data_IF_564003505612
#
_entry.id   IF_564003505612
#
_cell.length_a   1.000
_cell.length_b   1.000
_cell.length_c   1.000
_cell.angle_alpha   90.00
_cell.angle_beta   90.00
_cell.angle_gamma   90.00
#
_symmetry.space_group_name_H-M   'P 1'
#
loop_
_entity.id
_entity.type
_entity.pdbx_description
1 polymer ?
#
# COMPACT_ATOMS: atom_id res chain seq x y z
N UNK A 1 11.23 24.38 2.83
CA UNK A 1 10.67 23.01 3.24
C UNK A 1 10.86 21.37 2.56
N UNK A 2 11.04 20.49 3.25
CA UNK A 2 11.53 19.16 2.58
C UNK A 2 10.97 18.35 3.41
N UNK A 3 10.75 17.08 3.04
CA UNK A 3 10.66 15.56 2.93
C UNK A 3 11.26 14.46 3.12
N UNK A 4 11.81 13.66 4.17
CA UNK A 4 12.92 13.02 4.30
C UNK A 4 12.46 11.19 3.66
N UNK A 5 11.46 11.14 3.60
CA UNK A 5 10.43 10.06 3.38
C UNK A 5 9.13 9.99 2.97
N UNK A 6 9.35 9.99 1.73
CA UNK A 6 7.91 9.93 1.02
C UNK A 6 7.48 8.79 0.33
N UNK A 7 6.82 8.10 -0.25
CA UNK A 7 6.45 7.27 -1.02
C UNK A 7 5.17 7.90 -1.92
N UNK A 8 5.82 7.14 -3.69
CA UNK A 8 4.96 7.40 -4.48
C UNK A 8 3.66 5.78 -4.61
N UNK A 9 3.03 5.71 -5.30
CA UNK A 9 2.18 4.66 -6.09
C UNK A 9 2.82 3.09 -6.30
N UNK A 10 4.22 3.26 -6.56
CA UNK A 10 4.62 2.10 -7.15
C UNK A 10 5.25 1.54 -5.85
N UNK A 11 5.03 2.36 -4.93
CA UNK A 11 5.38 1.61 -3.47
C UNK A 11 3.68 1.32 -2.29
N UNK A 12 3.69 2.59 -1.55
CA UNK A 12 2.81 2.43 -0.25
C UNK A 12 2.00 4.06 -0.33
N UNK A 13 2.51 4.60 -1.23
CA UNK A 13 1.88 5.93 -1.66
C UNK A 13 0.86 5.92 -2.60
N UNK A 14 0.08 6.62 -2.31
CA UNK A 14 -0.81 7.20 -3.05
C UNK A 14 -0.89 7.77 -4.67
N UNK A 15 -0.21 8.76 -4.56
CA UNK A 15 0.30 9.42 -5.85
C UNK A 15 1.11 9.08 -6.84
N UNK A 16 0.79 9.16 -8.48
CA UNK A 16 2.08 8.66 -9.12
C UNK A 16 3.29 9.69 -8.62
N UNK A 17 4.74 9.42 -9.47
CA UNK A 17 5.80 10.07 -9.30
C UNK A 17 5.59 11.55 -9.37
N UNK A 18 4.82 11.51 -10.61
CA UNK A 18 4.87 12.97 -11.60
C UNK A 18 3.54 13.86 -10.60
N UNK A 19 2.51 13.17 -10.11
CA UNK A 19 1.58 14.28 -8.77
C UNK A 19 1.57 13.97 -7.72
N UNK A 20 3.37 13.43 -7.12
CA UNK A 20 3.99 13.84 -6.02
C UNK A 20 4.72 14.59 -5.72
N UNK A 21 5.65 14.89 -7.08
CA UNK A 21 6.31 16.08 -7.19
C UNK A 21 5.73 17.04 -7.49
N UNK A 22 4.42 17.24 -8.27
CA UNK A 22 2.80 18.73 -8.62
C UNK A 22 2.66 18.88 -6.84
N UNK A 23 2.12 18.07 -6.15
CA UNK A 23 2.36 17.86 -4.80
C UNK A 23 3.00 18.71 -4.10
N UNK A 24 3.90 18.87 -4.09
CA UNK A 24 5.26 19.03 -3.50
C UNK A 24 5.43 20.45 -3.34
N UNK A 25 5.63 20.81 -4.99
CA UNK A 25 6.13 21.99 -5.50
C UNK A 25 4.82 23.06 -4.95
N UNK A 26 3.54 22.79 -4.77
CA UNK A 26 2.73 23.47 -4.81
C UNK A 26 2.73 23.36 -3.19
N UNK A 27 3.09 22.90 -2.54
CA UNK A 27 3.37 22.96 -0.68
C UNK A 27 4.62 23.75 -0.98
N UNK A 28 5.43 24.17 -1.37
CA UNK A 28 6.74 24.97 -1.29
C UNK A 28 7.71 24.26 -1.05
N UNK A 29 7.85 22.83 -1.32
CA UNK A 29 8.74 22.04 -0.62
C UNK A 29 9.91 22.10 -2.19
N UNK A 30 11.31 22.12 -1.36
CA UNK A 30 12.57 22.40 -2.13
C UNK A 30 13.35 20.97 -2.20
N UNK A 31 13.09 19.92 -1.35
CA UNK A 31 13.58 18.39 -1.42
C UNK A 31 12.99 17.73 -1.41
N UNK A 32 12.76 16.43 -1.44
CA UNK A 32 11.97 15.42 -1.27
C UNK A 32 13.24 13.92 -1.40
N UNK A 33 12.82 13.34 -0.64
CA UNK A 33 13.54 11.67 -0.46
C UNK A 33 12.38 10.69 -0.76
N UNK A 34 12.37 10.08 -2.06
CA UNK A 34 11.33 9.26 -1.75
C UNK A 34 11.90 7.63 -2.06
N UNK A 35 11.13 6.68 -1.14
CA UNK A 35 11.64 5.62 -0.69
C UNK A 35 11.12 4.89 -1.87
N UNK A 36 11.64 3.76 -1.70
CA UNK A 36 11.07 2.40 -2.59
C UNK A 36 11.72 1.33 -1.99
N UNK A 37 10.72 -0.29 -1.95
CA UNK A 37 10.70 -0.98 -1.22
C UNK A 37 11.62 -1.74 -1.71
N UNK A 38 12.43 -2.29 -1.58
CA UNK A 38 13.22 -3.53 -1.75
C UNK A 38 14.01 -3.34 -3.65
N UNK A 39 12.96 -2.16 -4.00
CA UNK A 39 13.36 -2.31 -5.63
C UNK A 39 12.26 -1.15 -6.58
N UNK A 40 13.27 -0.38 -7.12
CA UNK A 40 13.07 0.75 -7.94
C UNK A 40 12.80 0.38 -9.29
N UNK A 41 11.48 0.58 -9.75
CA UNK A 41 11.15 0.42 -11.30
C UNK A 41 12.06 1.57 -12.06
N UNK A 42 12.65 1.36 -13.08
CA UNK A 42 13.17 2.73 -13.40
C UNK A 42 12.18 3.79 -14.36
N UNK A 43 11.47 3.26 -14.89
CA UNK A 43 10.46 4.14 -15.53
C UNK A 43 10.08 5.14 -14.12
N UNK A 44 9.61 4.12 -13.14
CA UNK A 44 9.07 5.28 -12.03
C UNK A 44 10.46 5.65 -11.50
N UNK A 45 11.43 5.33 -11.43
CA UNK A 45 12.88 6.91 -11.05
C UNK A 45 13.08 7.78 -12.14
N UNK A 46 12.68 7.49 -13.75
CA UNK A 46 12.95 8.86 -14.70
C UNK A 46 11.86 9.50 -14.80
N UNK A 47 10.68 8.72 -14.57
CA UNK A 47 9.18 9.83 -14.38
C UNK A 47 9.44 11.15 -13.06
N UNK A 48 10.20 10.64 -11.99
CA UNK A 48 10.18 11.52 -10.98
C UNK A 48 11.42 11.89 -11.15
N UNK A 49 12.63 11.41 -11.87
CA UNK A 49 13.63 12.82 -11.45
C UNK A 49 13.36 13.89 -12.96
N UNK A 50 12.56 13.53 -13.96
CA UNK A 50 11.76 14.26 -14.80
C UNK A 50 11.01 15.42 -14.35
N UNK A 51 10.38 15.39 -13.70
CA UNK A 51 9.44 15.80 -13.21
C UNK A 51 9.94 16.91 -12.20
N UNK A 52 10.96 16.50 -11.52
CA UNK A 52 12.12 17.14 -10.46
C UNK A 52 12.73 18.58 -11.22
N UNK A 53 13.28 17.89 -12.39
CA UNK A 53 13.83 19.16 -13.31
C UNK A 53 13.09 19.78 -13.44
N UNK A 54 11.84 19.58 -14.35
CA UNK A 54 10.68 20.56 -14.72
C UNK A 54 10.21 21.62 -13.70
N UNK A 55 10.27 21.01 -12.57
CA UNK A 55 9.90 22.03 -11.68
C UNK A 55 10.69 22.62 -10.70
N UNK A 56 11.92 22.17 -10.72
CA UNK A 56 12.90 23.09 -9.97
C UNK A 56 13.54 21.93 -8.53
N UNK A 57 12.38 20.53 -8.08
CA UNK A 57 12.77 20.21 -6.93
C UNK A 57 13.67 19.37 -6.71
N UNK A 58 14.87 19.43 -5.80
CA UNK A 58 15.66 18.34 -5.90
C UNK A 58 15.28 17.17 -5.35
N UNK A 59 15.25 16.10 -6.05
CA UNK A 59 14.87 14.74 -5.21
C UNK A 59 15.80 14.01 -5.44
N UNK A 60 15.64 12.97 -4.11
CA UNK A 60 16.63 11.75 -3.50
C UNK A 60 15.68 10.07 -4.21
N UNK A 61 16.60 9.84 -4.64
CA UNK A 61 15.66 8.15 -4.21
C UNK A 61 16.56 7.49 -3.09
N UNK A 62 16.04 6.55 -2.38
CA UNK A 62 16.46 5.50 -1.85
C UNK A 62 15.94 4.35 -1.95
N UNK A 63 16.58 3.16 -0.97
CA UNK A 63 15.77 1.98 -0.82
C UNK A 63 15.87 1.64 0.63
N UNK A 64 14.65 1.56 0.89
CA UNK A 64 14.06 0.82 2.14
C UNK A 64 14.09 -0.77 2.31
N UNK A 65 15.09 -1.13 2.96
CA UNK A 65 14.96 -2.93 3.30
C UNK A 65 14.75 -3.29 4.21
N UNK A 66 14.75 -4.55 4.95
CA UNK A 66 14.99 -5.22 5.82
C UNK A 66 16.08 -6.07 6.07
N UNK A 67 16.75 -6.10 6.94
CA UNK A 67 17.97 -6.72 7.29
C UNK A 67 17.59 -7.80 8.97
N UNK A 68 18.09 -8.92 8.59
CA UNK A 68 18.00 -9.38 10.19
C UNK A 68 19.32 -9.34 10.68
N UNK A 69 19.40 -8.32 12.07
CA UNK A 69 20.59 -8.14 13.00
C UNK A 69 20.21 -8.61 14.06
N UNK A 70 21.05 -9.51 14.84
CA UNK A 70 20.71 -9.96 16.35
C UNK A 70 19.79 -10.50 16.45
N UNK A 71 18.36 -11.39 15.72
CA UNK A 71 17.14 -11.96 16.11
C UNK A 71 16.35 -11.32 15.97
N UNK A 72 16.46 -9.76 15.35
CA UNK A 72 15.08 -9.19 14.71
C UNK A 72 15.30 -8.83 13.31
N UNK A 73 14.70 -7.61 13.07
CA UNK A 73 14.66 -7.25 11.78
C UNK A 73 15.14 -5.84 11.91
N UNK A 74 15.76 -5.41 11.26
CA UNK A 74 16.36 -3.44 11.06
C UNK A 74 15.59 -3.32 9.83
N UNK A 75 15.09 -2.01 10.06
CA UNK A 75 15.32 -1.30 8.66
C UNK A 75 15.83 -0.49 8.24
N UNK A 76 16.38 -0.39 6.98
CA UNK A 76 17.66 0.08 6.20
C UNK A 76 17.27 1.27 5.52
N UNK A 77 17.77 2.58 5.55
CA UNK A 77 17.02 3.23 4.00
C UNK A 77 18.24 3.93 3.42
N UNK A 78 18.75 3.22 2.34
CA UNK A 78 19.97 3.60 1.93
C UNK A 78 19.38 4.54 0.58
N UNK A 79 20.23 5.68 0.41
CA UNK A 79 20.38 6.47 0.05
C UNK A 79 22.10 6.76 -1.08
N UNK A 80 21.83 6.17 -2.51
CA UNK A 80 22.70 6.09 -2.80
C UNK A 80 22.99 7.80 -3.74
N UNK A 81 24.54 8.35 -3.62
CA UNK A 81 25.11 9.49 -3.74
C UNK A 81 26.23 9.28 -4.75
N UNK A 82 26.50 10.28 -4.87
CA UNK A 82 27.89 11.06 -5.64
C UNK A 82 27.75 10.58 -7.46
N UNK A 83 26.14 11.22 -7.82
CA UNK A 83 26.04 11.18 -9.49
C UNK A 83 26.49 12.76 -9.46
N UNK A 84 26.79 12.62 -10.81
CA UNK A 84 26.98 13.67 -11.65
C UNK A 84 25.75 14.47 -12.44
N UNK A 85 25.20 13.33 -12.75
CA UNK A 85 23.37 13.39 -13.47
C UNK A 85 22.32 12.65 -13.36
N UNK A 86 21.17 13.06 -13.43
CA UNK A 86 19.93 11.94 -13.58
C UNK A 86 20.49 10.64 -14.43
N UNK A 87 20.84 11.12 -15.40
CA UNK A 87 21.25 9.97 -16.35
C UNK A 87 22.54 9.07 -15.73
N UNK A 88 23.39 9.61 -14.89
CA UNK A 88 24.50 8.89 -14.12
C UNK A 88 23.94 7.61 -12.88
N UNK A 89 22.92 8.23 -12.20
CA UNK A 89 21.80 7.85 -11.52
C UNK A 89 21.03 6.35 -12.10
N UNK A 90 20.18 6.72 -13.22
CA UNK A 90 19.84 5.80 -13.89
C UNK A 90 20.22 4.41 -14.64
N UNK A 91 21.54 5.10 -15.22
CA UNK A 91 22.65 4.20 -15.52
C UNK A 91 22.90 3.10 -14.29
N UNK A 92 23.56 4.03 -13.56
CA UNK A 92 23.81 2.84 -12.02
C UNK A 92 22.44 2.26 -11.96
N UNK A 93 21.57 2.33 -12.36
CA UNK A 93 20.51 1.15 -11.61
C UNK A 93 20.18 0.17 -12.46
N UNK A 94 21.04 0.45 -13.58
CA UNK A 94 21.12 -0.75 -14.43
C UNK A 94 22.50 -1.58 -14.50
N UNK A 95 23.42 -1.02 -13.37
CA UNK A 95 24.75 -1.77 -13.19
C UNK A 95 24.46 -3.37 -12.87
N UNK A 96 24.90 -3.80 -13.36
CA UNK A 96 25.00 -5.26 -12.99
C UNK A 96 24.78 -5.68 -11.61
N UNK A 97 25.23 -5.16 -10.45
CA UNK A 97 25.79 -5.34 -9.42
C UNK A 97 23.70 -4.61 -8.32
N UNK A 98 23.47 -3.36 -8.74
CA UNK A 98 22.35 -3.05 -8.99
C UNK A 98 20.93 -4.15 -9.19
N UNK A 99 21.25 -4.73 -10.17
CA UNK A 99 20.14 -5.84 -11.27
C UNK A 99 19.63 -6.65 -10.42
N UNK A 100 21.22 -7.14 -9.98
CA UNK A 100 20.95 -8.22 -8.79
C UNK A 100 19.81 -8.15 -7.89
N UNK A 101 20.87 -6.96 -6.93
CA UNK A 101 19.90 -6.48 -6.01
C UNK A 101 18.39 -6.53 -6.11
N UNK A 102 18.39 -5.69 -7.13
CA UNK A 102 16.68 -5.38 -7.42
C UNK A 102 16.08 -6.66 -7.91
N UNK A 103 16.45 -7.67 -8.47
CA UNK A 103 16.04 -8.75 -8.38
C UNK A 103 15.64 -9.85 -7.39
N UNK A 104 16.64 -9.94 -6.50
CA UNK A 104 16.24 -10.50 -5.16
C UNK A 104 15.36 -9.71 -4.56
N UNK A 105 15.25 -8.19 -4.06
CA UNK A 105 14.13 -7.24 -3.97
C UNK A 105 12.92 -7.49 -4.62
N UNK A 106 12.75 -7.91 -5.83
CA UNK A 106 11.62 -8.71 -6.57
C UNK A 106 10.97 -9.97 -6.00
N UNK A 107 12.17 -10.45 -5.82
CA UNK A 107 11.47 -12.08 -4.92
C UNK A 107 10.89 -11.90 -4.00
N UNK A 108 11.33 -10.89 -2.43
CA UNK A 108 10.86 -10.49 -1.40
C UNK A 108 9.48 -10.18 -1.30
N UNK A 109 9.31 -9.15 -2.49
CA UNK A 109 8.04 -8.47 -3.05
C UNK A 109 7.06 -9.39 -3.30
N UNK A 110 7.54 -10.76 -4.45
CA UNK A 110 7.02 -12.07 -4.67
C UNK A 110 6.09 -12.46 -3.24
N UNK A 111 7.06 -12.93 -2.84
CA UNK A 111 6.67 -14.20 -1.23
C UNK A 111 5.90 -13.30 -0.29
N UNK A 112 5.76 -11.81 -0.03
CA UNK A 112 5.22 -11.02 0.62
C UNK A 112 3.45 -11.49 -0.15
N UNK A 113 3.37 -10.47 -1.50
CA UNK A 113 2.36 -10.70 -1.99
C UNK A 113 1.75 -11.93 -1.87
N UNK A 114 1.94 -12.90 -2.06
CA UNK A 114 1.47 -14.32 -2.01
C UNK A 114 1.49 -14.77 -0.47
N UNK A 115 1.83 -13.91 0.68
CA UNK A 115 1.40 -14.10 2.06
C UNK A 115 0.48 -13.57 1.99
N UNK A 116 -0.04 -12.01 1.41
CA UNK A 116 -1.37 -11.34 1.50
C UNK A 116 -2.33 -12.14 0.80
N UNK A 117 -1.81 -12.39 -0.52
CA UNK A 117 -2.93 -13.93 -0.70
C UNK A 117 -3.90 -14.59 -0.51
N UNK A 118 -2.57 -15.21 0.74
CA UNK A 118 -2.91 -16.41 1.15
C UNK A 118 -3.42 -16.09 2.49
N UNK A 119 -3.57 -15.11 3.13
CA UNK A 119 -4.43 -14.30 3.92
C UNK A 119 -6.05 -14.09 3.38
N UNK A 120 -5.98 -13.34 2.35
CA UNK A 120 -7.62 -13.45 1.66
C UNK A 120 -8.34 -15.35 1.26
N UNK A 121 -7.14 -16.02 0.90
CA UNK A 121 -7.60 -17.11 0.84
C UNK A 121 -8.65 -17.73 1.97
N UNK A 122 -7.32 -17.40 2.90
CA UNK A 122 -8.31 -18.27 4.69
C UNK A 122 -9.40 -16.94 5.12
N UNK A 123 -9.30 -16.15 4.92
CA UNK A 123 -10.25 -14.99 5.21
C UNK A 123 -11.51 -15.59 4.19
N UNK A 124 -11.65 -16.39 2.98
CA UNK A 124 -12.69 -16.61 2.34
C UNK A 124 -13.28 -17.81 2.97
N UNK A 125 -12.21 -18.58 3.42
CA UNK A 125 -12.42 -20.04 3.42
C UNK A 125 -13.32 -20.22 5.12
N UNK A 126 -12.54 -18.75 6.06
CA UNK A 126 -13.45 -19.27 7.01
C UNK A 126 -13.26 -17.79 8.00
N UNK A 127 -13.47 -16.90 8.02
CA UNK A 127 -13.69 -15.67 8.45
C UNK A 127 -15.44 -15.48 7.84
N UNK A 128 -15.15 -14.93 6.26
CA UNK A 128 -16.54 -14.84 5.81
C UNK A 128 -17.57 -15.45 6.03
N UNK A 129 -17.68 -16.73 6.22
CA UNK A 129 -18.78 -17.21 6.91
C UNK A 129 -19.27 -16.55 8.20
N UNK A 130 -18.44 -16.75 9.00
CA UNK A 130 -18.53 -16.19 10.46
C UNK A 130 -19.18 -14.69 10.39
N UNK A 131 -18.65 -13.70 9.66
CA UNK A 131 -18.99 -12.53 9.17
C UNK A 131 -20.74 -12.38 9.04
N UNK A 132 -20.83 -13.63 7.82
CA UNK A 132 -21.87 -13.79 7.71
C UNK A 132 -23.36 -14.11 8.46
N UNK A 133 -22.93 -15.31 9.41
CA UNK A 133 -23.58 -15.53 10.40
C UNK A 133 -23.66 -14.20 11.79
N UNK A 134 -22.87 -13.67 11.68
CA UNK A 134 -22.53 -12.72 12.68
C UNK A 134 -23.50 -11.17 12.23
N UNK A 135 -23.48 -10.98 11.23
CA UNK A 135 -24.23 -9.78 11.11
C UNK A 135 -25.56 -9.93 10.04
N UNK A 136 -25.87 -11.60 9.92
CA UNK A 136 -26.96 -11.77 9.12
C UNK A 136 -27.18 -11.08 7.81
N UNK A 137 -25.99 -11.14 7.17
CA UNK A 137 -25.22 -10.63 5.71
C UNK A 137 -25.07 -12.02 4.79
N UNK A 138 -24.97 -11.97 3.43
CA UNK A 138 -24.53 -12.22 2.65
C UNK A 138 -23.20 -11.43 1.92
N UNK A 139 -22.18 -11.98 2.12
CA UNK A 139 -20.60 -11.36 1.64
C UNK A 139 -20.01 -12.26 0.24
N UNK A 140 -19.91 -11.71 -0.52
CA UNK A 140 -19.48 -12.70 -1.77
C UNK A 140 -18.43 -12.88 -1.80
N UNK A 141 -17.66 -13.97 -2.18
CA UNK A 141 -16.08 -13.70 -2.28
C UNK A 141 -15.15 -12.91 -2.94
N UNK A 142 -14.45 -12.15 -2.39
CA UNK A 142 -13.23 -11.64 -2.83
C UNK A 142 -12.02 -12.03 -3.52
N UNK A 143 -12.25 -12.10 -4.96
CA UNK A 143 -10.96 -12.91 -5.43
C UNK A 143 -9.55 -12.20 -5.34
N UNK A 144 -8.87 -13.22 -5.43
CA UNK A 144 -7.02 -12.36 -5.95
C UNK A 144 -6.97 -11.64 -6.87
N UNK A 145 -7.87 -11.46 -7.98
CA UNK A 145 -7.44 -10.87 -8.69
C UNK A 145 -8.12 -9.59 -8.92
N UNK A 146 -9.52 -9.46 -8.12
CA UNK A 146 -10.00 -8.15 -8.13
C UNK A 146 -9.19 -7.36 -6.78
N UNK A 147 -8.99 -8.05 -5.83
CA UNK A 147 -8.00 -7.70 -4.57
C UNK A 147 -6.52 -6.65 -5.49
N UNK A 148 -5.91 -8.08 -6.26
CA UNK A 148 -4.51 -7.21 -6.92
C UNK A 148 -4.97 -6.14 -7.59
N UNK A 149 -6.26 -6.23 -8.27
CA UNK A 149 -6.29 -5.14 -9.40
C UNK A 149 -6.96 -3.91 -8.53
N UNK A 150 -7.26 -3.70 -7.75
CA UNK A 150 -7.84 -2.58 -6.57
C UNK A 150 -6.07 -2.36 -5.44
N UNK A 151 -5.12 -3.05 -5.73
CA UNK A 151 -3.72 -2.73 -4.74
C UNK A 151 -3.23 -1.79 -6.23
N UNK A 152 -3.63 -1.87 -7.78
CA UNK A 152 -3.12 -1.45 -8.77
C UNK A 152 -1.51 -1.79 -8.85
N UNK A 153 -0.47 -0.73 -8.82
CA UNK A 153 0.47 -0.43 -9.35
C UNK A 153 1.94 -0.68 -7.35
N UNK A 154 0.67 -0.55 -6.81
CA UNK A 154 1.40 -0.55 -5.61
C UNK A 154 1.83 -1.92 -5.11
N UNK A 155 2.30 -2.10 -3.86
CA UNK A 155 2.57 -3.17 -3.66
C UNK A 155 1.58 -4.19 -2.43
N UNK A 156 1.03 -5.33 -2.33
CA UNK A 156 -0.01 -5.57 -2.25
C UNK A 156 0.33 -5.74 -0.65
N UNK A 157 -0.48 -5.29 0.35
CA UNK A 157 0.19 -5.55 1.91
C UNK A 157 -0.98 -5.41 2.69
N UNK A 158 -0.87 -5.83 4.21
CA UNK A 158 -1.93 -6.67 4.78
C UNK A 158 -3.22 -5.18 5.36
N UNK A 159 -2.69 -4.07 5.31
CA UNK A 159 -3.61 -3.05 5.02
C UNK A 159 -4.50 -2.98 3.76
N UNK A 160 -3.81 -3.19 2.94
CA UNK A 160 -4.21 -2.77 1.42
C UNK A 160 -5.73 -3.94 1.43
N UNK A 161 -5.11 -5.46 2.32
CA UNK A 161 -5.97 -6.63 2.26
C UNK A 161 -7.28 -6.09 3.22
N UNK A 162 -6.94 -5.17 4.51
CA UNK A 162 -8.21 -4.44 5.16
C UNK A 162 -8.76 -3.52 4.67
N UNK A 163 -8.62 -2.84 3.89
CA UNK A 163 -8.92 -2.03 3.00
C UNK A 163 -10.05 -2.70 2.35
N UNK A 164 -9.43 -3.53 0.88
CA UNK A 164 -10.28 -4.43 0.09
C UNK A 164 -11.31 -5.01 1.08
N UNK A 165 -10.85 -5.72 1.90
CA UNK A 165 -12.25 -6.42 2.53
C UNK A 165 -13.33 -5.61 3.72
N UNK A 166 -12.92 -4.36 3.46
CA UNK A 166 -14.01 -3.03 4.54
C UNK A 166 -14.89 -2.79 3.04
N UNK A 167 -14.21 -2.38 2.25
CA UNK A 167 -14.44 -1.61 0.89
C UNK A 167 -15.80 -3.13 0.12
N UNK A 168 -15.59 -4.48 -0.04
CA UNK A 168 -16.12 -5.50 -0.37
C UNK A 168 -16.96 -5.50 0.27
N UNK A 169 -17.08 -5.89 1.76
CA UNK A 169 -18.47 -5.97 2.84
C UNK A 169 -19.29 -4.89 2.90
N UNK A 170 -19.14 -3.76 2.91
CA UNK A 170 -19.58 -2.41 3.04
C UNK A 170 -21.34 -2.35 2.46
N UNK A 171 -21.24 -2.88 1.06
CA UNK A 171 -22.64 -2.85 0.63
C UNK A 171 -23.24 -4.03 1.75
N UNK A 172 -22.96 -5.06 1.73
CA UNK A 172 -23.58 -5.80 2.92
C UNK A 172 -24.06 -4.97 3.98
N UNK A 173 -22.93 -4.75 4.62
CA UNK A 173 -23.51 -3.75 5.66
C UNK A 173 -24.52 -3.11 5.93
N UNK A 174 -24.24 -2.28 4.88
CA UNK A 174 -25.32 -0.70 4.56
C UNK A 174 -26.29 -1.35 4.41
N UNK A 175 -26.59 -2.88 3.56
CA UNK A 175 -27.76 -3.14 3.12
C UNK A 175 -28.66 -3.41 4.68
N UNK A 176 -27.60 -4.87 5.96
CA UNK A 176 -28.00 -4.43 7.19
C UNK A 176 -28.83 -3.49 7.64
N UNK A 177 -27.27 -2.60 7.76
CA UNK A 177 -27.94 -1.25 9.11
C UNK A 177 -29.34 -0.78 8.42
N UNK A 178 -29.66 -0.71 6.89
CA UNK A 178 -30.98 -0.49 6.57
C UNK A 178 -32.37 -1.02 7.08
N UNK A 179 -32.07 -2.16 7.20
CA UNK A 179 -32.83 -3.11 7.69
C UNK A 179 -32.91 -2.70 9.38
N UNK A 180 -32.20 -2.43 10.12
CA UNK A 180 -31.67 -1.98 11.26
C UNK A 180 -32.87 -0.90 11.98
N UNK A 181 -32.50 -0.11 10.93
CA UNK A 181 -32.79 1.27 11.13
C UNK A 181 -34.10 1.30 11.02
N UNK A 182 -34.97 0.19 10.66
CA UNK A 182 -36.61 0.14 10.44
C UNK A 182 -37.19 -0.29 11.70
N UNK A 183 -36.44 -1.10 12.82
CA UNK A 183 -36.79 -1.88 13.70
C UNK A 183 -36.38 -0.59 15.50
N UNK A 184 -37.43 -0.98 15.92
CA UNK A 184 -37.21 0.10 16.93
C UNK A 184 -37.29 -0.78 18.58
N UNK A 185 -36.12 -1.36 18.09
CA UNK A 185 -35.94 -2.23 19.70
C UNK A 185 -34.23 -1.86 19.98
N UNK A 186 -33.88 -1.68 21.12
CA UNK A 186 -32.85 -1.54 21.91
C UNK A 186 -31.05 -2.00 21.55
N UNK A 187 -31.52 -3.20 20.76
CA UNK A 187 -30.67 -4.42 20.26
C UNK A 187 -29.86 -3.77 18.95
N UNK A 188 -31.54 -3.72 17.87
CA UNK A 188 -31.28 -3.28 16.86
C UNK A 188 -30.16 -1.78 16.44
N UNK A 189 -30.77 -1.08 17.46
CA UNK A 189 -29.78 0.37 17.57
C UNK A 189 -28.71 0.26 18.60
N UNK A 190 -28.27 -0.87 19.01
CA UNK A 190 -26.45 -0.89 19.64
C UNK A 190 -25.95 -1.40 18.45
N UNK A 191 -26.56 -2.43 17.34
CA UNK A 191 -25.64 -2.80 16.60
C UNK A 191 -25.68 -2.24 15.06
N UNK A 192 -26.63 -1.50 15.02
CA UNK A 192 -26.75 -0.06 14.06
C UNK A 192 -25.46 0.74 14.59
N UNK A 193 -24.89 1.13 15.72
CA UNK A 193 -24.02 2.39 16.21
C UNK A 193 -22.35 1.86 15.38
N UNK A 194 -22.64 -0.12 15.76
CA UNK A 194 -21.16 -0.11 15.67
C UNK A 194 -21.00 -0.50 14.28
N UNK A 195 -22.20 -0.74 13.56
CA UNK A 195 -21.57 -1.01 11.96
C UNK A 195 -21.36 0.36 11.70
N UNK A 196 -21.92 1.68 11.95
CA UNK A 196 -21.77 2.90 11.57
C UNK A 196 -20.25 3.45 11.57
N UNK A 197 -19.81 3.08 12.14
CA UNK A 197 -18.67 2.94 13.18
C UNK A 197 -16.93 2.39 12.51
N UNK A 198 -18.18 1.30 12.02
CA UNK A 198 -16.59 0.11 11.60
C UNK A 198 -16.10 0.51 9.99
N UNK A 199 -14.79 0.62 10.64
CA UNK A 199 -13.73 1.06 9.27
C UNK A 199 -12.55 -0.37 9.16
N UNK A 200 -12.11 -0.34 8.01
CA UNK A 200 -10.67 -1.05 8.01
C UNK A 200 -9.99 -1.60 9.02
N UNK A 201 -10.14 -0.84 10.35
CA UNK A 201 -8.66 -1.53 11.05
C UNK A 201 -9.72 -2.23 11.93
N UNK A 202 -11.23 -1.93 11.95
CA UNK A 202 -12.43 -3.30 12.97
C UNK A 202 -12.23 -4.51 11.70
N UNK A 203 -12.16 -4.82 10.53
CA UNK A 203 -12.08 -5.58 9.76
C UNK A 203 -10.85 -5.95 9.56
N UNK A 204 -9.70 -5.58 10.00
CA UNK A 204 -8.32 -5.94 10.25
C UNK A 204 -8.02 -6.81 11.54
N UNK A 205 -8.86 -6.40 12.83
CA UNK A 205 -8.92 -6.73 14.30
C UNK A 205 -9.24 -7.68 13.98
N UNK A 206 -11.06 -8.09 14.04
CA UNK A 206 -11.85 -8.84 14.48
C UNK A 206 -12.26 -10.11 13.46
N UNK A 207 -11.58 -9.63 12.07
CA UNK A 207 -11.54 -10.73 10.53
C UNK A 207 -10.80 -10.95 10.26
#
# INVERSE_FOLDING_TARGET
>A
AFDDHVYDANTKGRKTPTHLIMDAWIKGMRSLTVAYEYWVQPEAAREILRAAEITGIEVRIGLEFQIPFYGRFVSLFWIPRGFSSNEDFLEFLHSPKMAEMMKRGREVLRWRRDRVLNCLALWNEHQRAKMEAAWEVEVPELSGEDFLRMVGRGQASSLHLAEALHRHVQPSLRQRAARLAQCDDAAARAELAVLETMGPEHIAEEW
#
